data_IF_040331672178
#
_entry.id   IF_040331672178
#
_cell.length_a   1.000
_cell.length_b   1.000
_cell.length_c   1.000
_cell.angle_alpha   90.00
_cell.angle_beta   90.00
_cell.angle_gamma   90.00
#
_symmetry.space_group_name_H-M   'P 1'
#
loop_
_entity.id
_entity.type
_entity.pdbx_description
1 polymer ?
#
# COMPACT_ATOMS: atom_id res chain seq x y z
N UNK A 1 9.58 -59.83 -7.16
CA UNK A 1 8.27 -58.73 -6.92
C UNK A 1 8.93 -57.46 -7.80
N UNK A 2 8.63 -57.10 -8.49
CA UNK A 2 8.93 -55.46 -9.50
C UNK A 2 8.49 -54.74 -8.62
N UNK A 3 8.64 -53.38 -7.92
CA UNK A 3 7.97 -52.13 -7.42
C UNK A 3 8.14 -51.25 -8.64
N UNK A 4 6.24 -50.61 -8.22
CA UNK A 4 5.63 -49.76 -9.23
C UNK A 4 6.51 -48.92 -8.73
N UNK A 5 7.06 -48.09 -9.94
CA UNK A 5 7.79 -46.55 -9.70
C UNK A 5 7.07 -45.55 -9.05
N UNK A 6 5.34 -45.61 -9.02
CA UNK A 6 4.84 -44.95 -7.89
C UNK A 6 5.26 -45.43 -6.17
N UNK A 7 5.92 -46.87 -5.96
CA UNK A 7 6.03 -47.09 -4.61
C UNK A 7 4.91 -47.43 -3.97
N UNK A 8 3.45 -47.82 -4.61
CA UNK A 8 2.41 -47.73 -3.62
C UNK A 8 1.97 -49.32 -3.78
N UNK A 9 2.10 -49.84 -4.87
CA UNK A 9 2.00 -51.33 -5.09
C UNK A 9 2.92 -52.12 -6.04
N UNK A 10 2.73 -52.86 -5.66
CA UNK A 10 3.47 -54.52 -6.39
C UNK A 10 3.08 -54.81 -7.40
N UNK A 11 3.66 -54.83 -8.86
CA UNK A 11 3.01 -55.10 -9.92
C UNK A 11 3.68 -56.58 -10.23
N UNK A 12 2.39 -57.38 -11.13
CA UNK A 12 2.78 -59.18 -10.94
C UNK A 12 4.09 -59.25 -11.42
N UNK A 13 4.85 -60.37 -11.08
CA UNK A 13 5.87 -61.09 -11.19
C UNK A 13 6.00 -61.57 -13.03
N UNK A 14 7.18 -61.21 -13.24
CA UNK A 14 6.89 -61.08 -15.10
C UNK A 14 6.84 -60.18 -15.67
N UNK A 15 6.94 -59.04 -15.42
CA UNK A 15 6.55 -57.78 -16.20
C UNK A 15 7.95 -56.65 -16.57
N UNK A 16 8.96 -57.39 -16.45
CA UNK A 16 9.97 -56.78 -16.56
C UNK A 16 11.17 -57.55 -16.88
N UNK A 17 11.93 -57.65 -18.11
CA UNK A 17 13.15 -58.76 -18.14
C UNK A 17 13.91 -58.30 -18.47
N UNK A 18 14.36 -57.09 -19.06
CA UNK A 18 15.48 -56.00 -19.65
C UNK A 18 15.41 -54.57 -19.15
N UNK A 19 16.37 -54.19 -18.56
CA UNK A 19 16.47 -52.71 -18.44
C UNK A 19 16.13 -51.78 -19.47
N UNK A 20 15.61 -51.86 -20.53
CA UNK A 20 15.03 -51.34 -21.75
C UNK A 20 13.67 -51.64 -21.62
N UNK A 21 12.96 -52.68 -21.18
CA UNK A 21 11.78 -52.55 -20.97
C UNK A 21 10.90 -51.57 -20.43
N UNK A 22 9.68 -51.26 -20.81
CA UNK A 22 9.05 -49.78 -20.36
C UNK A 22 8.32 -49.67 -19.58
N UNK A 23 7.91 -49.01 -18.22
CA UNK A 23 8.14 -48.60 -16.53
C UNK A 23 6.46 -49.12 -16.74
N UNK A 24 6.82 -50.33 -15.78
CA UNK A 24 5.68 -51.09 -15.34
C UNK A 24 4.55 -49.98 -14.71
N UNK A 25 3.63 -49.93 -14.83
CA UNK A 25 2.61 -49.04 -13.83
C UNK A 25 1.81 -49.97 -13.30
N UNK A 26 1.16 -49.73 -11.92
CA UNK A 26 0.22 -50.54 -10.89
C UNK A 26 -0.67 -50.18 -11.69
N UNK A 27 -1.48 -49.61 -11.86
CA UNK A 27 -3.07 -49.08 -12.64
C UNK A 27 -3.56 -48.49 -11.19
N UNK A 28 -3.45 -48.72 -10.11
CA UNK A 28 -3.41 -48.02 -9.03
C UNK A 28 -3.50 -46.30 -9.42
N UNK A 29 -4.33 -44.96 -8.20
CA UNK A 29 -4.62 -43.62 -8.18
C UNK A 29 -3.31 -43.13 -8.00
N UNK A 30 -2.80 -42.54 -9.21
CA UNK A 30 -1.66 -41.83 -8.70
C UNK A 30 -1.49 -41.37 -7.75
N UNK A 31 -2.57 -40.27 -6.72
CA UNK A 31 -2.90 -39.35 -5.54
C UNK A 31 -1.26 -38.44 -5.29
N UNK A 32 -0.54 -38.37 -6.23
CA UNK A 32 0.50 -36.60 -6.41
C UNK A 32 -0.41 -35.74 -5.98
N UNK A 33 0.27 -35.28 -5.02
CA UNK A 33 0.09 -33.77 -4.43
C UNK A 33 0.65 -33.05 -6.61
N UNK A 34 -0.08 -31.96 -6.52
CA UNK A 34 -0.31 -30.91 -7.86
C UNK A 34 0.40 -30.20 -7.18
N UNK A 35 0.46 -28.90 -8.14
CA UNK A 35 1.16 -27.15 -7.94
C UNK A 35 -0.30 -26.89 -7.36
N UNK A 36 -1.84 -27.22 -7.76
CA UNK A 36 -2.63 -26.37 -7.97
C UNK A 36 -3.40 -26.99 -6.47
N UNK A 37 -4.30 -25.82 -5.98
CA UNK A 37 -5.04 -26.11 -4.67
C UNK A 37 -4.12 -25.12 -3.95
N UNK A 38 -5.15 -25.31 -2.62
CA UNK A 38 -4.53 -23.64 -1.56
C UNK A 38 -3.13 -24.46 -1.08
N UNK A 39 -2.24 -24.11 -0.20
CA UNK A 39 -1.10 -24.35 0.58
C UNK A 39 -1.74 -25.53 1.60
N UNK A 40 -2.75 -25.47 2.03
CA UNK A 40 -3.04 -26.60 3.37
C UNK A 40 -3.91 -27.87 2.33
N UNK A 41 -4.15 -27.40 1.18
CA UNK A 41 -5.28 -28.47 0.70
C UNK A 41 -4.46 -28.75 -0.41
N UNK A 42 -3.64 -28.67 -0.73
CA UNK A 42 -3.32 -29.31 -2.62
C UNK A 42 -3.79 -30.41 -3.12
N UNK A 43 -3.96 -30.05 -4.11
CA UNK A 43 -5.32 -31.11 -5.15
C UNK A 43 -4.42 -32.48 -5.67
N UNK A 44 -4.97 -33.46 -5.19
CA UNK A 44 -4.30 -34.87 -5.75
C UNK A 44 -4.31 -35.35 -6.64
N UNK A 45 -3.45 -36.03 -7.94
CA UNK A 45 -3.89 -36.53 -8.90
C UNK A 45 -4.96 -37.98 -8.75
N UNK A 46 -6.32 -37.20 -9.48
CA UNK A 46 -6.94 -38.57 -9.61
C UNK A 46 -7.22 -39.51 -10.50
N UNK A 47 -6.14 -39.65 -11.60
CA UNK A 47 -5.60 -40.55 -12.46
C UNK A 47 -5.02 -41.44 -12.51
N UNK A 48 -5.25 -42.68 -13.04
CA UNK A 48 -4.43 -44.00 -12.88
C UNK A 48 -3.03 -43.51 -12.96
N UNK A 49 -2.14 -44.46 -12.81
CA UNK A 49 -0.41 -44.40 -12.35
C UNK A 49 -0.39 -44.31 -13.69
N UNK A 50 0.51 -43.37 -14.44
CA UNK A 50 0.85 -43.20 -15.58
C UNK A 50 2.16 -42.59 -15.71
N UNK A 51 2.99 -42.36 -16.74
CA UNK A 51 4.32 -42.09 -17.00
C UNK A 51 4.03 -40.56 -17.49
N UNK A 52 5.59 -39.91 -16.79
CA UNK A 52 5.52 -38.87 -17.57
C UNK A 52 4.62 -37.28 -16.23
N UNK A 53 4.68 -35.94 -16.79
CA UNK A 53 3.92 -35.28 -16.08
C UNK A 53 2.41 -35.57 -15.71
N UNK A 54 1.91 -35.02 -14.26
CA UNK A 54 0.48 -35.31 -13.96
C UNK A 54 -0.42 -34.27 -14.79
N UNK A 55 -1.70 -35.14 -15.45
CA UNK A 55 -3.09 -34.38 -16.34
C UNK A 55 -3.53 -33.78 -15.74
N UNK A 56 -3.53 -32.13 -16.05
CA UNK A 56 -4.09 -31.12 -15.71
C UNK A 56 -5.51 -31.20 -14.95
N UNK A 57 -5.42 -30.54 -13.53
CA UNK A 57 -6.74 -30.57 -12.37
C UNK A 57 -7.93 -30.43 -12.73
N UNK A 58 -9.24 -31.10 -12.51
CA UNK A 58 -10.49 -30.28 -13.15
C UNK A 58 -10.98 -29.74 -11.48
N UNK A 59 -9.90 -29.64 -10.98
CA UNK A 59 -10.37 -28.99 -9.12
C UNK A 59 -10.58 -27.44 -10.17
N UNK A 60 -11.29 -26.44 -8.84
CA UNK A 60 -11.09 -24.96 -8.69
C UNK A 60 -10.49 -24.83 -7.32
N UNK A 61 -9.37 -23.92 -7.88
CA UNK A 61 -8.32 -23.29 -6.39
C UNK A 61 -8.84 -22.08 -6.61
N UNK A 62 -9.26 -21.78 -5.12
CA UNK A 62 -9.66 -20.20 -4.77
C UNK A 62 -8.70 -19.46 -4.28
N UNK A 63 -8.22 -18.65 -5.05
CA UNK A 63 -6.86 -17.79 -4.95
C UNK A 63 -7.25 -16.53 -4.29
N UNK A 64 -6.23 -16.17 -3.27
CA UNK A 64 -6.87 -14.33 -2.79
C UNK A 64 -6.28 -13.61 -3.72
N UNK A 65 -6.51 -12.11 -3.86
CA UNK A 65 -6.05 -11.35 -4.47
C UNK A 65 -5.20 -10.65 -3.45
N UNK A 66 -3.83 -10.52 -3.95
CA UNK A 66 -3.28 -9.91 -3.34
C UNK A 66 -3.00 -9.01 -2.28
N UNK A 67 -4.22 -7.52 -2.73
CA UNK A 67 -4.80 -6.69 -1.57
C UNK A 67 -5.44 -7.38 -0.87
N UNK A 68 -6.22 -8.47 -0.82
CA UNK A 68 -7.00 -9.59 -0.07
C UNK A 68 -8.12 -8.75 0.05
N UNK A 69 -8.58 -8.18 -0.67
CA UNK A 69 -9.88 -7.53 -1.20
C UNK A 69 -11.10 -8.49 -1.82
N UNK A 70 -10.61 -9.66 -2.44
CA UNK A 70 -11.74 -10.41 -2.93
C UNK A 70 -10.81 -11.70 -2.82
N UNK A 71 -11.43 -12.95 -2.76
CA UNK A 71 -11.14 -14.28 -3.54
C UNK A 71 -12.02 -14.47 -4.72
N UNK A 72 -11.09 -15.09 -6.03
CA UNK A 72 -11.42 -15.55 -6.98
C UNK A 72 -11.23 -17.35 -6.80
N UNK A 73 -12.20 -17.76 -7.51
CA UNK A 73 -12.27 -19.22 -8.11
C UNK A 73 -11.54 -19.48 -9.15
N UNK A 74 -10.39 -20.02 -9.23
CA UNK A 74 -9.68 -20.53 -11.03
C UNK A 74 -9.41 -22.10 -11.06
N UNK A 75 -10.04 -21.81 -12.10
CA UNK A 75 -9.88 -23.67 -12.78
C UNK A 75 -8.56 -23.96 -13.11
N UNK A 76 -7.89 -25.21 -12.44
CA UNK A 76 -6.47 -25.04 -12.26
C UNK A 76 -5.85 -25.66 -13.02
N UNK A 77 -6.71 -25.63 -15.32
CA UNK A 77 -6.38 -25.55 -16.45
C UNK A 77 -5.90 -24.08 -16.25
N UNK A 78 -6.29 -23.31 -16.11
CA UNK A 78 -6.17 -22.10 -16.19
C UNK A 78 -5.29 -21.19 -15.30
N UNK A 79 -5.17 -21.62 -14.08
CA UNK A 79 -3.87 -21.50 -13.25
C UNK A 79 -2.29 -21.48 -14.01
N UNK A 80 -2.20 -20.31 -14.42
CA UNK A 80 -0.73 -19.84 -14.70
C UNK A 80 0.02 -19.06 -13.69
N UNK A 81 0.51 -19.33 -12.98
CA UNK A 81 2.15 -18.72 -11.83
C UNK A 81 1.40 -19.13 -10.74
N UNK A 82 1.92 -18.37 -9.86
CA UNK A 82 1.76 -18.31 -8.20
C UNK A 82 0.12 -17.89 -8.15
N UNK A 83 -0.95 -18.32 -7.07
CA UNK A 83 -1.90 -17.91 -7.25
C UNK A 83 -1.92 -16.45 -6.10
N UNK A 84 -0.62 -16.99 -5.96
CA UNK A 84 -0.71 -15.61 -4.24
C UNK A 84 -0.44 -14.35 -4.98
N UNK A 85 -0.29 -14.48 -6.56
CA UNK A 85 0.32 -12.68 -7.19
C UNK A 85 -0.95 -12.34 -7.77
N UNK A 86 -2.08 -13.03 -7.61
CA UNK A 86 -2.99 -12.33 -8.85
C UNK A 86 -3.10 -10.98 -8.32
N UNK A 87 -3.74 -9.99 -9.31
CA UNK A 87 -4.06 -8.52 -9.03
C UNK A 87 -5.68 -8.69 -9.54
N UNK A 88 -6.23 -7.67 -8.68
CA UNK A 88 -7.80 -7.52 -9.27
C UNK A 88 -7.68 -6.04 -9.95
N UNK A 89 -8.80 -6.23 -10.41
CA UNK A 89 -9.30 -4.76 -11.12
C UNK A 89 -9.92 -3.86 -9.87
N UNK A 90 -10.27 -4.19 -8.87
CA UNK A 90 -10.70 -3.43 -7.81
C UNK A 90 -9.75 -1.92 -7.56
N UNK A 91 -10.68 -1.08 -7.51
CA UNK A 91 -9.80 0.34 -6.32
C UNK A 91 -9.96 0.40 -5.27
N UNK A 92 -8.83 0.73 -4.61
CA UNK A 92 -9.07 0.38 -3.10
C UNK A 92 -9.59 2.11 -2.50
N UNK A 93 -10.45 1.48 -1.54
CA UNK A 93 -11.47 2.80 -0.95
C UNK A 93 -11.11 3.12 0.37
N UNK A 94 -10.00 2.42 1.06
CA UNK A 94 -9.44 3.07 2.13
C UNK A 94 -8.94 4.39 2.01
N UNK A 95 -9.11 5.37 2.81
CA UNK A 95 -8.81 6.83 3.21
C UNK A 95 -7.35 7.01 3.61
N UNK A 96 -6.73 8.02 2.61
CA UNK A 96 -5.53 8.53 3.09
C UNK A 96 -5.41 8.98 4.30
N UNK A 97 -3.70 8.98 4.75
CA UNK A 97 -3.68 9.33 6.38
C UNK A 97 -4.13 10.42 6.29
N UNK A 98 -4.11 11.63 5.00
CA UNK A 98 -5.00 12.76 5.26
C UNK A 98 -6.38 13.52 5.91
N UNK A 99 -7.12 11.86 5.81
CA UNK A 99 -8.75 11.76 6.03
C UNK A 99 -9.53 12.54 5.35
N UNK A 100 -9.17 13.17 4.42
CA UNK A 100 -10.09 13.42 3.29
C UNK A 100 -10.18 12.64 1.78
N UNK A 101 -8.46 12.28 1.07
CA UNK A 101 -8.85 11.56 0.46
C UNK A 101 -8.73 10.01 0.33
N UNK A 102 -9.31 9.58 -0.35
CA UNK A 102 -9.08 8.23 -1.11
C UNK A 102 -8.10 7.49 -1.91
N UNK A 103 -7.54 6.69 -1.83
CA UNK A 103 -6.98 6.26 -2.52
C UNK A 103 -7.14 5.67 -3.90
N UNK A 104 -8.01 5.17 -3.92
CA UNK A 104 -8.59 4.93 -5.56
C UNK A 104 -7.12 3.88 -6.25
N UNK A 105 -6.19 3.69 -6.28
CA UNK A 105 -5.08 2.82 -6.53
C UNK A 105 -5.81 1.09 -6.78
N UNK A 106 -5.49 0.89 -8.03
CA UNK A 106 -5.92 -0.46 -8.32
C UNK A 106 -4.78 -1.37 -7.59
N UNK A 107 -5.69 -2.65 -7.31
CA UNK A 107 -5.44 -3.56 -6.13
C UNK A 107 -4.20 -3.03 -5.18
N UNK A 108 -4.70 -2.02 -4.39
CA UNK A 108 -3.34 -1.26 -3.45
C UNK A 108 -3.33 -2.53 -2.18
N UNK A 109 -2.13 -2.94 -1.89
CA UNK A 109 -1.22 -3.23 -1.48
C UNK A 109 -0.50 -2.19 -0.05
N UNK A 110 -0.98 -1.23 0.20
CA UNK A 110 -0.20 -0.66 0.34
C UNK A 110 -1.03 -0.20 2.30
N UNK A 111 -0.07 -0.87 3.39
CA UNK A 111 -0.65 -0.92 4.77
C UNK A 111 -0.67 1.13 4.74
N UNK A 112 -0.14 1.93 4.89
CA UNK A 112 -0.31 3.47 5.24
C UNK A 112 -0.56 3.73 3.56
N UNK A 113 -1.19 4.50 3.95
CA UNK A 113 -1.94 5.31 2.45
C UNK A 113 -1.90 6.96 2.59
N UNK A 114 -0.20 7.18 1.91
CA UNK A 114 0.22 8.76 2.21
C UNK A 114 -0.75 9.18 1.16
N UNK A 115 -1.07 11.09 1.07
CA UNK A 115 -1.46 11.79 0.24
C UNK A 115 -0.61 12.27 -0.39
N UNK A 116 -0.38 12.52 -1.58
CA UNK A 116 0.68 13.23 -2.56
C UNK A 116 0.00 14.63 -3.14
N UNK A 117 -0.80 14.97 -2.52
CA UNK A 117 -1.61 16.34 -2.68
C UNK A 117 -0.77 17.18 -1.61
N UNK A 118 -0.47 18.00 -2.16
CA UNK A 118 0.09 19.38 -1.30
C UNK A 118 -1.08 20.08 -0.84
N UNK A 119 -1.22 20.37 0.96
CA UNK A 119 -1.94 20.90 1.63
C UNK A 119 -2.70 22.45 0.96
N UNK A 120 -1.59 23.48 1.12
CA UNK A 120 -2.04 24.65 0.17
C UNK A 120 -2.87 25.68 0.60
N UNK A 121 -3.27 25.47 1.85
CA UNK A 121 -4.12 25.97 2.60
C UNK A 121 -3.40 27.54 2.90
N UNK A 122 -3.69 28.06 3.70
CA UNK A 122 -3.06 29.35 4.02
C UNK A 122 -2.43 29.60 5.79
N UNK A 123 -1.81 29.46 5.96
CA UNK A 123 -1.19 29.58 6.87
C UNK A 123 -1.72 30.71 8.23
N UNK A 124 -1.33 30.56 9.51
CA UNK A 124 -2.16 31.40 10.27
C UNK A 124 -1.39 32.69 10.65
N UNK A 125 -0.15 33.50 9.74
CA UNK A 125 -0.21 34.17 9.27
C UNK A 125 -0.55 35.25 8.33
N UNK A 126 -1.51 34.18 7.47
CA UNK A 126 -2.47 34.99 6.47
C UNK A 126 -1.52 35.60 5.17
N UNK A 127 -0.49 35.06 5.10
CA UNK A 127 0.40 35.87 3.62
C UNK A 127 1.01 34.26 2.81
N UNK A 128 1.18 33.33 3.89
CA UNK A 128 2.07 32.40 3.54
C UNK A 128 1.14 30.93 3.46
N UNK A 129 1.40 30.11 2.36
CA UNK A 129 0.56 28.81 2.36
C UNK A 129 1.13 27.38 2.68
N UNK A 130 0.84 26.44 3.30
CA UNK A 130 0.81 25.44 3.61
C UNK A 130 1.85 24.34 2.45
N UNK A 131 3.04 24.57 2.46
CA UNK A 131 3.60 23.49 1.75
C UNK A 131 4.17 22.09 1.57
N UNK A 132 3.63 21.67 2.86
CA UNK A 132 3.57 20.17 3.22
C UNK A 132 2.64 19.65 2.74
N UNK A 133 2.72 18.02 2.41
CA UNK A 133 1.67 17.00 1.68
C UNK A 133 0.42 17.10 3.24
N UNK A 134 -0.38 16.80 2.37
CA UNK A 134 -1.81 16.80 2.86
C UNK A 134 -2.37 15.89 4.02
N UNK A 135 -2.27 16.71 4.85
CA UNK A 135 -1.85 15.96 6.73
C UNK A 135 -3.25 16.43 7.23
N UNK A 136 -3.10 15.36 8.32
CA UNK A 136 -4.36 15.46 9.12
C UNK A 136 -4.38 16.90 10.15
N UNK A 137 -5.24 17.25 10.45
CA UNK A 137 -5.11 18.51 11.74
C UNK A 137 -4.82 20.01 10.97
N UNK A 138 -4.27 20.73 12.26
CA UNK A 138 -3.84 22.22 11.72
C UNK A 138 -2.38 22.51 10.97
N UNK A 139 -2.73 23.21 10.45
CA UNK A 139 -0.92 23.44 9.02
C UNK A 139 -0.18 24.24 10.78
N UNK A 140 1.52 23.29 10.31
CA UNK A 140 2.33 24.37 10.85
C UNK A 140 1.90 25.75 10.76
N UNK A 141 3.07 26.15 11.94
CA UNK A 141 3.52 27.65 11.80
C UNK A 141 4.27 27.82 11.05
N UNK A 142 3.60 29.69 10.40
CA UNK A 142 4.72 30.01 9.54
C UNK A 142 6.45 30.02 10.33
N UNK A 143 7.51 29.55 9.41
CA UNK A 143 8.26 29.47 9.77
C UNK A 143 9.35 30.35 8.91
N UNK A 144 8.67 31.11 8.33
CA UNK A 144 9.55 32.76 7.57
C UNK A 144 9.73 33.32 8.71
N UNK A 145 10.37 34.21 8.85
CA UNK A 145 11.17 35.13 10.11
C UNK A 145 11.23 36.50 8.90
N UNK A 146 11.17 37.83 9.20
CA UNK A 146 12.05 38.90 9.01
C UNK A 146 13.46 39.28 9.66
N UNK A 147 14.50 39.83 9.19
CA UNK A 147 15.22 39.99 9.47
C UNK A 147 15.60 41.61 9.53
N UNK A 148 14.57 42.46 9.38
CA UNK A 148 14.15 43.86 9.30
C UNK A 148 13.76 43.74 10.75
N UNK A 149 14.49 44.90 11.39
CA UNK A 149 13.60 45.37 12.89
C UNK A 149 12.29 46.16 12.65
N UNK A 150 11.30 45.49 13.61
CA UNK A 150 9.85 46.03 13.53
C UNK A 150 9.97 46.70 14.71
N UNK A 151 9.34 48.22 14.10
CA UNK A 151 9.13 49.04 15.09
C UNK A 151 7.68 49.11 15.57
N UNK A 152 7.35 50.22 16.61
CA UNK A 152 6.17 50.18 16.89
C UNK A 152 5.61 51.56 16.17
N UNK A 153 4.60 51.65 15.47
CA UNK A 153 3.93 53.02 14.87
C UNK A 153 4.61 54.26 15.24
N UNK A 154 4.78 54.48 16.33
CA UNK A 154 6.04 55.46 17.28
C UNK A 154 7.30 55.51 17.02
N UNK A 155 7.75 54.50 16.85
CA UNK A 155 9.26 53.91 16.71
C UNK A 155 10.40 53.79 18.22
N UNK A 156 9.51 54.30 19.58
CA UNK A 156 9.76 54.05 20.32
C UNK A 156 10.03 52.28 20.82
N UNK A 157 9.43 51.69 20.93
CA UNK A 157 9.30 50.28 20.89
C UNK A 157 10.17 49.20 19.76
N UNK A 158 10.98 48.36 19.72
CA UNK A 158 11.29 47.78 18.54
C UNK A 158 11.78 46.16 19.26
N UNK A 159 11.31 44.99 17.95
CA UNK A 159 11.22 43.60 18.01
C UNK A 159 12.73 43.42 17.08
N UNK A 160 13.82 42.86 17.96
CA UNK A 160 15.24 42.70 17.06
C UNK A 160 14.62 41.41 16.14
N UNK A 161 15.54 41.38 14.94
CA UNK A 161 15.48 40.14 14.46
C UNK A 161 16.20 39.00 14.50
N UNK A 162 15.75 37.99 14.60
CA UNK A 162 14.70 37.35 13.25
C UNK A 162 13.36 37.56 13.88
N UNK A 163 12.40 38.22 13.57
CA UNK A 163 11.27 38.03 13.49
C UNK A 163 10.51 37.68 13.13
N UNK A 164 9.56 36.39 13.74
CA UNK A 164 8.84 35.29 13.19
C UNK A 164 7.85 36.05 12.41
N UNK A 165 7.43 35.53 11.34
CA UNK A 165 5.94 36.18 10.23
C UNK A 165 4.66 35.60 10.86
N UNK A 166 4.26 36.93 10.78
CA UNK A 166 2.63 36.98 11.47
C UNK A 166 3.16 37.55 12.77
N UNK A 167 4.16 38.15 13.62
CA UNK A 167 4.27 38.64 14.43
C UNK A 167 3.71 40.32 14.59
N UNK A 168 2.81 40.63 15.58
CA UNK A 168 2.34 42.09 15.76
C UNK A 168 3.51 43.53 15.86
N UNK A 169 2.86 44.30 15.70
CA UNK A 169 4.10 45.24 16.05
C UNK A 169 4.03 45.09 18.35
N UNK A 170 5.29 45.62 18.37
CA UNK A 170 5.49 45.61 19.72
C UNK A 170 4.63 46.93 20.76
N UNK A 171 4.49 45.98 21.73
CA UNK A 171 3.42 46.72 22.78
C UNK A 171 3.91 48.05 22.97
N UNK A 172 3.47 49.30 22.95
CA UNK A 172 4.50 50.45 23.57
C UNK A 172 3.27 51.42 24.03
N UNK A 173 4.02 51.33 25.50
CA UNK A 173 3.65 51.89 26.83
C UNK A 173 3.47 53.15 26.66
N UNK A 174 4.39 54.11 25.67
CA UNK A 174 4.67 55.55 25.65
C UNK A 174 3.48 55.98 24.78
N UNK A 175 3.20 57.55 25.59
CA UNK A 175 2.18 58.48 25.05
C UNK A 175 2.48 58.03 23.28
N UNK A 176 1.59 58.20 22.50
CA UNK A 176 1.53 58.64 21.19
C UNK A 176 1.27 59.73 20.73
N UNK A 177 2.46 60.24 20.30
CA UNK A 177 2.66 61.27 19.46
C UNK A 177 2.04 61.74 18.01
N UNK A 178 1.08 61.10 17.24
CA UNK A 178 1.05 60.43 15.90
C UNK A 178 0.08 61.55 16.13
N UNK A 179 -0.03 62.66 14.67
CA UNK A 179 -0.94 63.22 14.45
C UNK A 179 -2.05 62.18 13.84
N UNK A 180 -3.41 62.28 14.07
CA UNK A 180 -4.57 61.62 13.83
C UNK A 180 -5.29 62.84 12.86
N UNK A 181 -5.99 62.33 11.76
CA UNK A 181 -6.60 63.11 10.59
C UNK A 181 -8.27 63.80 11.84
N UNK A 182 -7.92 63.76 12.86
CA UNK A 182 -9.00 64.42 13.67
C UNK A 182 -8.26 65.65 14.11
N UNK A 183 -7.30 66.29 13.69
CA UNK A 183 -6.65 67.62 13.97
C UNK A 183 -6.47 68.34 15.32
N UNK A 184 -6.17 67.52 15.88
CA UNK A 184 -6.22 67.30 17.46
C UNK A 184 -4.86 67.36 17.82
N UNK A 185 -3.90 68.24 18.93
CA UNK A 185 -2.26 68.34 18.76
C UNK A 185 -2.31 66.94 19.29
N UNK A 186 -1.00 66.40 19.02
CA UNK A 186 -0.21 64.76 19.32
C UNK A 186 0.32 65.13 20.73
N UNK A 187 -0.16 64.76 21.58
CA UNK A 187 0.21 64.64 23.16
C UNK A 187 1.43 63.41 23.41
#
# INVERSE_FOLDING_TARGET
LVKCQCGKEDVPPGSRSSCEDPVVLCGSVCDKELNCGQSEARHRCKAKCHEGPCPPCDGVTSVLCRCHAMAKDIDCKDLTGNPEDTKCQKRCTKKRNCGKHKCNQQCCIEVEHICPLVCNKTLSCGKHKCERLCHKGHCPICLAASFEELHCECGKSVILPPIPCGTRSPDCSEKCSRPHPCGHAPL
#
